data_IF_532168382050
#
_entry.id   IF_532168382050
#
_cell.length_a   1.000
_cell.length_b   1.000
_cell.length_c   1.000
_cell.angle_alpha   90.00
_cell.angle_beta   90.00
_cell.angle_gamma   90.00
#
_symmetry.space_group_name_H-M   'P 1'
#
loop_
_entity.id
_entity.type
_entity.pdbx_description
1 polymer ?
#
# COMPACT_ATOMS: atom_id res chain seq x y z
N UNK A 1 -22.03 -3.30 6.63
CA UNK A 1 -20.87 -4.39 6.84
C UNK A 1 -21.18 -5.46 7.11
N UNK A 2 -20.20 -5.80 5.93
CA UNK A 2 -20.38 -7.52 6.16
C UNK A 2 -19.97 -7.79 7.53
N UNK A 3 -20.64 -9.26 7.68
CA UNK A 3 -20.06 -9.37 9.25
C UNK A 3 -18.59 -10.25 9.45
N UNK A 4 -17.73 -10.47 8.64
CA UNK A 4 -15.91 -10.33 8.81
C UNK A 4 -15.60 -8.84 8.59
N UNK A 5 -16.29 -7.91 8.19
CA UNK A 5 -15.56 -6.98 8.62
C UNK A 5 -16.11 -6.16 10.00
N UNK A 6 -16.93 -6.81 10.42
CA UNK A 6 -17.09 -6.15 11.74
C UNK A 6 -16.57 -7.06 12.72
N UNK A 7 -16.38 -8.48 12.86
CA UNK A 7 -15.44 -9.44 13.61
C UNK A 7 -14.12 -8.62 13.65
N UNK A 8 -13.74 -8.16 12.68
CA UNK A 8 -12.09 -7.77 12.55
C UNK A 8 -12.13 -6.43 12.91
N UNK A 9 -13.10 -5.41 12.98
CA UNK A 9 -13.08 -4.38 13.63
C UNK A 9 -13.44 -4.71 15.33
N UNK A 10 -14.13 -5.88 15.62
CA UNK A 10 -14.05 -5.74 17.12
C UNK A 10 -12.70 -6.89 17.76
N UNK A 11 -12.08 -7.54 16.82
CA UNK A 11 -10.89 -8.47 17.29
C UNK A 11 -10.09 -7.17 17.06
N UNK A 12 -9.87 -6.16 16.17
CA UNK A 12 -8.35 -5.17 16.56
C UNK A 12 -8.24 -4.64 17.22
N UNK A 13 -9.75 -3.77 18.14
CA UNK A 13 -9.69 -2.98 19.70
C UNK A 13 -9.03 -4.38 20.84
N UNK A 14 -9.42 -5.25 20.73
CA UNK A 14 -8.82 -6.42 21.81
C UNK A 14 -7.59 -6.61 21.33
N UNK A 15 -6.85 -6.83 20.52
CA UNK A 15 -5.39 -6.90 20.10
C UNK A 15 -4.84 -5.84 20.15
N UNK A 16 -5.37 -4.43 20.33
CA UNK A 16 -4.76 -3.42 20.20
C UNK A 16 -4.07 -3.49 22.20
N UNK A 17 -5.75 -3.93 22.78
CA UNK A 17 -5.41 -3.85 24.08
C UNK A 17 -4.30 -5.25 24.82
N UNK A 18 -3.87 -5.89 23.68
CA UNK A 18 -3.13 -7.28 24.04
C UNK A 18 -3.44 -8.54 23.95
N UNK A 19 -5.10 -8.79 23.73
CA UNK A 19 -5.79 -9.95 23.31
C UNK A 19 -4.68 -10.36 22.36
N UNK A 20 -5.26 -11.78 22.09
CA UNK A 20 -4.39 -12.43 20.98
C UNK A 20 -5.53 -12.44 19.73
N UNK A 21 -5.26 -12.66 18.69
CA UNK A 21 -6.50 -12.90 17.29
C UNK A 21 -6.91 -13.76 17.68
N UNK A 22 -7.85 -14.03 17.49
CA UNK A 22 -9.02 -15.77 16.83
C UNK A 22 -8.08 -16.28 15.46
N UNK A 23 -7.73 -17.34 15.53
CA UNK A 23 -6.87 -18.03 14.50
C UNK A 23 -7.53 -17.96 13.78
N UNK A 24 -7.47 -17.92 12.37
CA UNK A 24 -7.71 -17.84 10.80
C UNK A 24 -9.07 -16.74 10.70
N UNK A 25 -8.59 -15.36 11.76
CA UNK A 25 -9.67 -14.68 11.40
C UNK A 25 -8.63 -13.14 10.43
N UNK A 26 -7.63 -13.56 9.98
CA UNK A 26 -6.54 -12.55 9.61
C UNK A 26 -5.50 -13.82 8.56
N UNK A 27 -5.53 -13.56 7.12
CA UNK A 27 -4.17 -13.95 6.32
C UNK A 27 -2.73 -13.75 7.14
N UNK A 28 -2.03 -14.72 7.41
CA UNK A 28 -1.14 -14.67 8.15
C UNK A 28 -0.20 -13.61 7.75
N UNK A 29 0.00 -13.19 6.58
CA UNK A 29 1.26 -12.16 6.29
C UNK A 29 0.27 -10.81 6.75
N UNK A 30 -0.85 -10.43 6.90
CA UNK A 30 -1.51 -9.67 7.52
C UNK A 30 -1.53 -9.31 8.91
N UNK A 31 -1.59 -10.29 9.98
CA UNK A 31 -1.47 -11.18 11.49
C UNK A 31 0.14 -10.06 11.44
N UNK A 32 0.82 -10.84 11.07
CA UNK A 32 2.01 -10.54 11.37
C UNK A 32 2.11 -9.00 10.92
N UNK A 33 1.85 -7.98 10.23
CA UNK A 33 1.45 -7.08 10.14
C UNK A 33 1.15 -6.36 11.24
N UNK A 34 0.02 -6.72 11.97
CA UNK A 34 -0.57 -6.11 12.95
C UNK A 34 0.33 -6.22 13.88
N UNK A 35 1.39 -7.26 14.05
CA UNK A 35 1.95 -7.64 15.01
C UNK A 35 2.96 -6.65 15.48
N UNK A 36 4.04 -6.05 14.21
CA UNK A 36 4.68 -5.02 13.80
C UNK A 36 4.35 -3.66 13.90
N UNK A 37 2.76 -3.55 13.56
CA UNK A 37 2.33 -1.98 13.70
C UNK A 37 2.26 -1.88 15.40
N UNK A 38 1.85 -2.49 15.76
CA UNK A 38 1.31 -2.91 17.71
C UNK A 38 3.05 -2.61 18.18
N UNK A 39 4.11 -3.21 17.84
CA UNK A 39 4.71 -3.17 18.50
C UNK A 39 5.97 -1.89 17.96
N UNK A 40 5.57 -1.28 17.17
CA UNK A 40 6.06 0.31 16.80
C UNK A 40 5.20 0.79 17.44
N UNK A 41 3.94 0.93 18.36
CA UNK A 41 3.65 1.28 19.16
C UNK A 41 2.29 2.47 18.84
N UNK A 42 1.95 1.68 17.38
CA UNK A 42 0.80 2.46 16.78
C UNK A 42 -0.58 1.62 17.54
N UNK A 43 -1.67 2.99 17.90
CA UNK A 43 -3.09 2.76 18.21
C UNK A 43 -3.79 2.46 17.12
N UNK A 44 -4.76 1.77 16.86
CA UNK A 44 -5.70 1.42 15.30
C UNK A 44 -6.70 3.22 15.54
N UNK A 45 -6.79 3.82 16.39
CA UNK A 45 -7.69 4.91 16.53
C UNK A 45 -6.65 6.40 16.46
N UNK A 46 -5.39 6.40 16.16
CA UNK A 46 -4.40 7.00 16.25
C UNK A 46 -4.29 7.56 14.50
N UNK A 47 -4.82 8.34 14.38
CA UNK A 47 -4.87 9.85 13.14
C UNK A 47 -3.23 10.17 12.77
N UNK A 48 -3.48 9.26 11.63
CA UNK A 48 -2.25 9.32 10.56
C UNK A 48 -1.90 9.74 9.13
N UNK A 49 -2.69 9.12 8.69
CA UNK A 49 -3.14 10.36 7.02
C UNK A 49 -3.26 11.38 7.23
N UNK A 50 -3.65 12.26 8.38
CA UNK A 50 -3.99 13.42 8.16
C UNK A 50 -2.87 13.99 9.13
N UNK A 51 -2.13 13.88 9.37
CA UNK A 51 -0.93 14.19 9.83
C UNK A 51 0.42 14.08 9.44
N UNK A 52 0.23 14.85 7.94
CA UNK A 52 1.38 14.61 6.93
C UNK A 52 2.69 15.25 7.85
N UNK A 53 3.82 14.66 7.54
CA UNK A 53 4.63 14.66 7.75
C UNK A 53 5.25 15.22 6.44
N UNK A 54 5.87 16.28 6.34
CA UNK A 54 6.15 16.99 5.57
C UNK A 54 7.64 16.97 5.34
N UNK A 55 7.94 15.72 5.08
CA UNK A 55 9.64 15.04 4.53
C UNK A 55 9.46 15.65 3.24
N UNK A 56 9.78 16.95 3.44
CA UNK A 56 10.54 17.51 2.02
C UNK A 56 11.40 16.39 1.28
N UNK A 57 10.99 15.54 0.45
CA UNK A 57 11.88 14.61 -0.13
C UNK A 57 12.40 15.33 -0.94
N UNK A 58 14.28 14.62 -0.53
CA UNK A 58 15.31 14.86 -1.76
C UNK A 58 14.78 13.36 -2.16
N UNK A 59 14.35 13.10 -3.13
CA UNK A 59 14.70 11.95 -3.93
C UNK A 59 15.96 11.70 -4.05
N UNK A 60 16.58 10.77 -3.30
CA UNK A 60 18.04 9.78 -4.15
C UNK A 60 17.94 9.11 -5.53
N UNK A 61 19.34 9.81 -6.65
CA UNK A 61 19.35 8.98 -7.75
C UNK A 61 18.23 7.76 -8.01
N UNK A 62 18.43 6.72 -7.15
CA UNK A 62 17.91 5.70 -7.44
C UNK A 62 16.09 5.96 -6.91
N UNK A 63 15.56 6.43 -6.12
CA UNK A 63 14.42 6.76 -6.56
C UNK A 63 13.88 7.23 -7.28
N UNK A 64 14.82 8.77 -8.16
CA UNK A 64 14.46 9.19 -9.51
C UNK A 64 14.48 8.19 -10.79
N UNK A 65 15.16 7.55 -10.32
CA UNK A 65 15.73 6.09 -11.24
C UNK A 65 13.99 5.84 -11.20
N UNK A 66 13.82 4.91 -10.27
CA UNK A 66 12.42 4.10 -10.04
C UNK A 66 11.27 4.73 -10.32
N UNK A 67 11.23 6.04 -10.26
CA UNK A 67 10.25 6.89 -10.49
C UNK A 67 10.12 6.89 -12.18
N UNK A 68 11.29 7.11 -12.53
CA UNK A 68 10.83 7.19 -14.25
C UNK A 68 10.53 6.08 -14.91
N UNK A 69 11.10 4.73 -14.15
CA UNK A 69 10.70 3.37 -15.27
C UNK A 69 9.35 3.28 -14.69
N UNK A 70 9.03 3.55 -13.16
CA UNK A 70 7.05 3.01 -13.23
C UNK A 70 6.05 4.05 -14.13
N UNK A 71 6.64 5.43 -14.37
CA UNK A 71 5.80 6.29 -14.71
C UNK A 71 5.02 5.81 -15.95
N UNK A 72 5.70 5.18 -16.81
CA UNK A 72 4.94 4.75 -18.56
C UNK A 72 3.60 4.14 -17.77
N UNK A 73 4.21 3.06 -16.69
CA UNK A 73 3.16 1.85 -16.45
C UNK A 73 1.88 2.30 -15.65
N UNK A 74 2.32 3.54 -14.96
CA UNK A 74 1.32 4.15 -14.43
C UNK A 74 0.27 5.02 -15.13
N UNK A 75 0.66 5.38 -15.87
CA UNK A 75 -0.09 6.51 -17.27
C UNK A 75 -1.35 5.14 -17.95
N UNK A 76 -0.42 4.13 -18.27
CA UNK A 76 -1.19 2.99 -19.04
C UNK A 76 -1.87 1.97 -18.39
N UNK A 77 -1.64 2.01 -16.68
CA UNK A 77 -2.92 1.83 -16.11
C UNK A 77 -4.14 2.54 -15.82
N UNK A 78 -3.20 3.65 -15.50
CA UNK A 78 -4.97 4.79 -15.55
C UNK A 78 -5.63 4.59 -16.44
N UNK A 79 -5.41 4.71 -17.67
CA UNK A 79 -5.94 4.54 -18.61
C UNK A 79 -6.51 3.48 -18.20
N UNK A 80 -6.56 2.43 -18.41
CA UNK A 80 -7.88 1.19 -18.09
C UNK A 80 -8.58 1.42 -17.27
N UNK A 81 -8.08 1.59 -15.76
CA UNK A 81 -8.52 1.25 -14.75
C UNK A 81 -8.80 2.81 -13.92
N UNK A 82 -8.04 3.92 -13.83
CA UNK A 82 -8.53 4.94 -13.29
C UNK A 82 -9.75 5.39 -13.67
N UNK A 83 -10.49 6.01 -12.10
CA UNK A 83 -11.35 6.53 -11.41
C UNK A 83 -11.30 7.59 -10.31
N UNK A 84 -12.34 8.04 -10.23
CA UNK A 84 -12.14 9.51 -9.48
C UNK A 84 -11.74 8.85 -7.94
N UNK A 85 -12.04 7.84 -7.35
CA UNK A 85 -11.79 7.37 -5.93
C UNK A 85 -10.82 6.50 -5.65
N UNK A 86 -9.66 6.64 -6.77
CA UNK A 86 -8.82 5.54 -7.15
C UNK A 86 -7.75 6.51 -6.89
N UNK A 87 -6.71 5.48 -6.54
CA UNK A 87 -4.88 6.02 -7.39
C UNK A 87 -4.04 5.10 -7.32
N UNK A 88 -2.78 5.18 -8.09
CA UNK A 88 -1.90 4.09 -8.60
C UNK A 88 -0.94 4.71 -7.65
N UNK A 89 0.20 4.11 -6.91
CA UNK A 89 1.66 5.05 -6.46
C UNK A 89 2.88 3.65 -6.53
N UNK A 90 3.90 4.22 -6.93
CA UNK A 90 5.16 3.28 -6.71
C UNK A 90 5.61 3.66 -5.42
N UNK A 91 6.14 2.67 -4.31
CA UNK A 91 6.96 2.47 -2.64
C UNK A 91 8.26 2.62 -3.60
N UNK A 92 9.64 2.89 -3.06
CA UNK A 92 10.93 2.30 -2.58
C UNK A 92 11.00 1.64 -1.65
N UNK A 93 11.79 0.56 -1.40
CA UNK A 93 12.34 0.01 -0.66
C UNK A 93 11.94 0.34 0.69
N UNK A 94 12.38 1.48 1.45
CA UNK A 94 11.86 1.95 2.54
C UNK A 94 10.50 2.83 3.13
N UNK A 95 9.29 2.25 1.93
CA UNK A 95 8.32 2.14 1.87
C UNK A 95 7.78 4.02 1.97
N UNK A 96 8.69 4.40 0.88
CA UNK A 96 8.36 6.07 0.39
C UNK A 96 7.94 6.04 -0.95
N UNK A 97 6.44 6.78 -0.87
CA UNK A 97 5.76 7.09 -2.34
C UNK A 97 7.37 7.55 -3.02
N UNK A 98 7.23 7.47 -4.24
CA UNK A 98 8.26 7.94 -5.05
C UNK A 98 7.59 8.01 -6.16
N UNK A 99 6.14 8.16 -6.46
CA UNK A 99 5.61 8.04 -7.79
C UNK A 99 3.75 8.00 -7.83
N UNK A 100 3.35 8.88 -8.01
CA UNK A 100 1.83 8.71 -7.80
C UNK A 100 1.08 9.37 -9.22
N UNK A 101 0.25 8.17 -9.25
CA UNK A 101 -0.84 8.58 -10.65
C UNK A 101 -2.45 8.84 -9.78
N UNK A 102 -2.96 10.05 -9.84
CA UNK A 102 -4.23 9.86 -9.32
C UNK A 102 -5.67 11.18 -10.19
N UNK A 103 -6.24 11.44 -9.83
CA UNK A 103 -7.31 12.74 -10.09
C UNK A 103 -6.70 13.96 -9.92
N UNK A 104 -6.68 14.59 -10.39
CA UNK A 104 -6.88 16.05 -10.91
C UNK A 104 -7.92 16.52 -9.50
N UNK A 105 -7.72 17.34 -8.58
CA UNK A 105 -8.31 17.60 -7.60
C UNK A 105 -9.12 17.10 -6.47
N UNK A 106 -8.29 15.88 -6.36
CA UNK A 106 -8.64 14.55 -5.58
C UNK A 106 -9.52 14.95 -4.39
N UNK A 107 -10.36 14.72 -3.39
CA UNK A 107 -11.21 15.41 -2.55
C UNK A 107 -11.34 13.75 -1.66
N UNK A 108 -10.31 13.62 -1.56
CA UNK A 108 -10.58 12.53 0.09
C UNK A 108 -9.30 12.01 0.61
N UNK A 109 -9.56 11.44 1.65
CA UNK A 109 -8.31 11.22 2.54
C UNK A 109 -6.81 10.90 1.32
N UNK A 110 -7.04 10.06 0.52
CA UNK A 110 -6.10 9.47 -0.02
C UNK A 110 -5.63 10.68 -1.08
N UNK A 111 -5.62 11.68 -0.89
CA UNK A 111 -5.16 13.02 -1.46
C UNK A 111 -3.55 13.31 -0.63
N UNK A 112 -3.51 12.54 0.68
CA UNK A 112 -2.73 12.59 1.79
C UNK A 112 -1.15 11.63 1.37
N UNK A 113 -1.76 11.08 0.05
CA UNK A 113 -0.95 9.87 -0.36
C UNK A 113 -0.15 10.76 -1.45
N UNK A 114 0.76 11.43 -1.28
CA UNK A 114 1.89 11.85 -2.46
C UNK A 114 3.18 11.39 -2.32
N UNK A 115 3.90 12.07 -3.30
CA UNK A 115 5.87 11.97 -2.81
C UNK A 115 6.25 12.05 -2.26
N UNK A 116 6.82 11.29 -1.42
CA UNK A 116 7.68 11.61 0.00
C UNK A 116 6.99 11.15 0.89
N UNK A 117 5.66 10.86 0.79
CA UNK A 117 5.43 10.54 1.97
C UNK A 117 5.51 8.54 2.60
N UNK A 118 5.83 8.41 3.61
CA UNK A 118 6.10 6.99 3.87
C UNK A 118 4.62 6.40 4.23
N UNK A 119 4.65 5.33 3.97
CA UNK A 119 3.39 4.23 4.43
C UNK A 119 3.93 2.84 4.37
N UNK A 120 4.89 2.91 5.37
CA UNK A 120 5.02 1.46 6.01
C UNK A 120 4.66 1.45 7.17
N UNK A 121 4.40 0.28 7.69
CA UNK A 121 4.05 -0.20 8.96
C UNK A 121 4.30 0.49 10.12
N UNK A 122 5.39 0.98 10.16
CA UNK A 122 5.69 1.88 11.49
C UNK A 122 5.06 3.31 11.67
N UNK A 123 4.49 3.64 10.34
CA UNK A 123 4.33 5.26 9.64
C UNK A 123 2.49 5.37 10.00
N UNK A 124 2.10 4.04 9.05
CA UNK A 124 0.63 4.44 9.24
C UNK A 124 -0.05 2.72 9.07
N UNK A 125 0.37 1.89 9.93
CA UNK A 125 0.41 0.54 10.36
C UNK A 125 0.21 -0.42 8.63
N UNK A 126 -0.65 -0.91 8.94
CA UNK A 126 -0.97 -2.20 8.01
C UNK A 126 -1.11 -1.66 6.26
N UNK A 127 -0.29 -1.62 5.67
CA UNK A 127 -1.16 -1.84 4.00
C UNK A 127 -0.57 -2.54 3.01
N UNK A 128 -1.04 -2.68 1.96
CA UNK A 128 -0.52 -3.38 1.09
C UNK A 128 0.99 -3.60 0.32
N UNK A 129 1.29 -2.31 -0.06
CA UNK A 129 3.02 -1.88 -0.09
C UNK A 129 4.03 -2.27 1.07
N UNK A 130 3.24 -2.17 2.17
CA UNK A 130 4.18 -2.50 3.57
C UNK A 130 4.44 -4.45 3.47
N UNK A 131 2.63 -4.64 3.56
CA UNK A 131 3.49 -6.09 3.41
C UNK A 131 4.08 -7.07 2.46
N UNK A 132 3.72 -6.03 1.32
CA UNK A 132 4.69 -6.44 -0.45
C UNK A 132 5.71 -6.80 -0.17
N UNK A 133 6.45 -5.35 0.87
CA UNK A 133 7.95 -5.14 0.81
C UNK A 133 8.35 -6.01 1.67
N UNK A 134 7.68 -6.80 3.22
CA UNK A 134 8.36 -6.74 3.92
C UNK A 134 8.21 -8.92 3.51
N UNK A 135 7.47 -9.48 3.12
CA UNK A 135 7.61 -10.88 2.18
C UNK A 135 8.03 -10.83 1.06
N UNK A 136 8.13 -10.21 0.31
CA UNK A 136 8.17 -10.02 -1.07
C UNK A 136 7.73 -10.73 -2.08
N UNK A 137 6.38 -10.64 -1.78
CA UNK A 137 4.97 -11.27 -2.61
C UNK A 137 3.77 -10.34 -2.61
N UNK A 138 2.79 -10.91 -3.28
CA UNK A 138 1.89 -9.73 -3.72
C UNK A 138 1.29 -9.84 -2.11
N UNK A 139 0.22 -8.57 -2.14
CA UNK A 139 -0.61 -8.70 -0.74
C UNK A 139 -1.97 -7.79 -1.06
N UNK A 140 -2.82 -7.76 -0.81
CA UNK A 140 -4.05 -7.54 -0.68
C UNK A 140 -4.60 -7.27 0.62
N UNK A 141 -4.94 -5.90 0.91
CA UNK A 141 -5.80 -4.79 2.23
C UNK A 141 -7.13 -4.87 1.60
N UNK A 142 -7.53 -5.00 2.53
CA UNK A 142 -8.96 -4.49 2.47
C UNK A 142 -9.84 -3.99 3.82
N UNK A 143 -10.47 -2.78 3.86
CA UNK A 143 -11.02 -2.76 4.65
C UNK A 143 -10.99 -2.83 6.25
N UNK A 144 -11.07 -3.44 7.19
CA UNK A 144 -10.75 -3.72 9.04
C UNK A 144 -9.65 -4.51 8.53
N UNK A 145 -9.10 -5.01 7.40
CA UNK A 145 -7.64 -5.87 7.52
C UNK A 145 -6.37 -4.51 7.77
N UNK A 146 -6.55 -3.27 7.17
CA UNK A 146 -5.94 -2.04 7.62
C UNK A 146 -6.08 -2.42 9.56
N UNK A 147 -4.99 -2.24 10.04
CA UNK A 147 -4.65 -1.80 11.07
C UNK A 147 -5.15 -0.32 11.59
N UNK A 148 -4.60 0.41 11.48
CA UNK A 148 -5.37 1.64 11.32
C UNK A 148 -6.93 1.99 10.88
N UNK A 149 -7.87 2.39 11.96
CA UNK A 149 -9.18 2.60 11.75
C UNK A 149 -9.24 3.62 10.57
N UNK A 150 -8.54 4.86 10.59
CA UNK A 150 -8.86 5.43 9.31
C UNK A 150 -8.64 5.00 8.04
N UNK A 151 -7.76 3.48 8.07
CA UNK A 151 -7.82 3.06 6.11
C UNK A 151 -8.75 2.29 6.21
N UNK A 152 -9.56 1.82 6.94
CA UNK A 152 -10.78 0.46 6.62
C UNK A 152 -12.02 1.18 5.60
N UNK A 153 -11.49 2.30 4.76
CA UNK A 153 -12.76 1.98 3.89
C UNK A 153 -11.72 2.07 2.80
N UNK A 154 -10.24 1.70 2.64
CA UNK A 154 -9.95 1.48 1.37
C UNK A 154 -9.61 -0.41 1.18
N UNK A 155 -9.44 -0.33 -0.35
CA UNK A 155 -8.98 -1.66 -0.91
C UNK A 155 -7.50 -1.34 -1.47
N UNK A 156 -6.66 -1.77 -0.80
CA UNK A 156 -5.53 -1.94 -1.41
C UNK A 156 -4.79 -3.51 -1.77
N UNK A 157 -4.00 -3.21 -3.01
CA UNK A 157 -3.37 -4.04 -3.76
C UNK A 157 -1.90 -3.75 -4.73
N UNK A 158 -1.26 -4.61 -4.08
CA UNK A 158 0.24 -4.40 -4.51
C UNK A 158 1.30 -5.50 -4.48
N UNK A 159 1.80 -5.38 -5.31
CA UNK A 159 2.79 -6.43 -5.93
C UNK A 159 4.42 -5.82 -5.87
N UNK A 160 5.16 -6.86 -5.84
CA UNK A 160 6.74 -6.46 -5.52
C UNK A 160 7.09 -6.00 -7.21
N UNK A 161 8.44 -5.07 -6.98
CA UNK A 161 9.11 -4.78 -8.20
C UNK A 161 10.32 -5.30 -8.09
N UNK A 162 11.08 -6.07 -8.97
CA UNK A 162 12.09 -6.63 -8.84
C UNK A 162 13.68 -5.96 -10.06
N UNK A 163 14.97 -5.54 -9.00
CA UNK A 163 15.83 -5.49 -10.40
C UNK A 163 16.01 -6.65 -10.74
N UNK A 164 17.68 -6.09 -11.79
CA UNK A 164 18.15 -7.29 -12.43
C UNK A 164 18.64 -8.60 -11.93
N UNK A 165 19.06 -8.54 -10.73
CA UNK A 165 19.44 -9.48 -9.82
C UNK A 165 18.20 -9.98 -8.69
N UNK A 166 16.93 -9.84 -8.80
CA UNK A 166 15.88 -10.34 -8.22
C UNK A 166 15.69 -9.60 -7.04
N UNK A 167 16.88 -8.43 -6.67
CA UNK A 167 16.54 -7.64 -5.58
C UNK A 167 14.98 -6.90 -5.54
N UNK A 168 15.03 -6.49 -4.66
CA UNK A 168 13.60 -5.74 -4.14
C UNK A 168 13.43 -4.24 -4.52
N UNK A 169 12.87 -3.51 -5.36
CA UNK A 169 13.57 -2.44 -6.16
C UNK A 169 12.23 -1.43 -5.31
N UNK A 170 10.90 -2.10 -4.99
CA UNK A 170 9.95 -1.11 -4.14
C UNK A 170 8.66 -2.22 -4.75
N UNK A 171 7.37 -1.37 -4.92
CA UNK A 171 6.31 -1.55 -4.96
C UNK A 171 5.47 -0.95 -5.64
N UNK A 172 4.78 -1.84 -6.36
CA UNK A 172 3.49 -0.96 -7.30
C UNK A 172 2.16 -1.24 -6.57
N UNK A 173 1.00 -0.33 -6.40
CA UNK A 173 0.31 0.02 -5.92
C UNK A 173 -1.21 0.32 -6.50
N UNK A 174 -2.27 -0.52 -5.79
CA UNK A 174 -3.29 0.56 -6.58
C UNK A 174 -3.98 0.57 -5.12
N UNK A 175 -4.63 1.90 -4.68
CA UNK A 175 -5.38 1.69 -3.43
C UNK A 175 -6.35 3.02 -4.10
N UNK A 176 -7.67 2.73 -3.35
CA UNK A 176 -9.32 3.58 -4.10
C UNK A 176 -9.95 3.25 -2.28
N UNK A 177 -11.47 3.86 -2.90
CA UNK A 177 -12.37 3.42 -1.23
C UNK A 177 -13.02 3.05 -2.74
N UNK A 178 -13.88 1.82 -1.74
CA UNK A 178 -15.01 0.42 -2.39
C UNK A 178 -14.50 -0.53 -2.62
N UNK A 179 -14.70 -1.53 -3.41
CA UNK A 179 -14.03 -2.77 -3.59
C UNK A 179 -14.17 -3.36 -5.21
N UNK A 180 -12.91 -3.64 -5.65
CA UNK A 180 -12.75 -4.18 -7.39
C UNK A 180 -12.36 -5.77 -7.10
N UNK A 181 -12.75 -6.29 -7.91
CA UNK A 181 -12.53 -7.43 -8.25
C UNK A 181 -11.14 -7.46 -8.05
N UNK A 182 -10.19 -8.36 -6.90
CA UNK A 182 -9.16 -8.34 -6.35
C UNK A 182 -8.11 -8.93 -7.38
N UNK A 183 -8.41 -10.48 -8.12
CA UNK A 183 -7.89 -11.02 -8.81
C UNK A 183 -7.19 -10.16 -9.90
N UNK A 184 -8.90 -9.70 -10.73
CA UNK A 184 -7.99 -8.44 -12.05
C UNK A 184 -7.35 -7.44 -11.70
N UNK A 185 -7.23 -6.86 -10.34
CA UNK A 185 -6.14 -5.89 -10.22
C UNK A 185 -5.30 -6.18 -10.08
N UNK A 186 -4.99 -7.81 -9.48
CA UNK A 186 -3.70 -8.00 -9.01
C UNK A 186 -3.07 -8.66 -10.25
N UNK A 187 -3.45 -9.23 -11.25
CA UNK A 187 -3.31 -9.83 -12.50
C UNK A 187 -2.75 -7.81 -13.46
N UNK A 188 -3.38 -7.29 -13.61
CA UNK A 188 -3.08 -5.56 -13.98
C UNK A 188 -1.82 -4.96 -13.36
N UNK A 189 -1.67 -5.53 -12.16
CA UNK A 189 -0.82 -5.27 -11.85
C UNK A 189 0.57 -5.36 -11.71
N UNK A 190 0.64 -7.35 -11.66
CA UNK A 190 1.86 -8.04 -12.16
C UNK A 190 2.24 -7.43 -13.75
N UNK A 191 0.95 -7.68 -14.57
CA UNK A 191 1.80 -7.07 -16.04
C UNK A 191 2.59 -5.76 -15.79
N UNK A 192 1.69 -4.43 -15.32
CA UNK A 192 2.84 -3.50 -15.05
C UNK A 192 3.97 -3.36 -14.54
N UNK A 193 4.06 -5.08 -13.25
CA UNK A 193 5.60 -4.57 -12.35
C UNK A 193 6.61 -5.23 -13.77
N UNK A 194 5.87 -6.41 -14.53
CA UNK A 194 7.24 -6.89 -15.73
C UNK A 194 7.46 -6.07 -16.10
N UNK A 195 6.36 -5.13 -16.45
CA UNK A 195 6.87 -4.07 -17.87
C UNK A 195 7.63 -2.97 -17.26
N UNK A 196 7.86 -2.53 -16.30
CA UNK A 196 8.31 -1.55 -14.89
C UNK A 196 9.95 -2.61 -15.16
N UNK A 197 9.61 -3.69 -14.28
CA UNK A 197 11.42 -4.60 -14.61
C UNK A 197 12.19 -4.56 -15.86
N UNK A 198 11.39 -5.33 -16.93
CA UNK A 198 11.93 -4.64 -17.93
C UNK A 198 12.59 -3.50 -18.35
N UNK A 199 12.23 -2.50 -18.35
CA UNK A 199 13.46 -1.17 -17.69
C UNK A 199 14.62 -0.86 -17.14
N UNK A 200 14.44 -1.67 -16.31
CA UNK A 200 15.71 -2.10 -15.15
C UNK A 200 16.81 -2.81 -15.74
N UNK A 201 16.39 -3.59 -16.95
CA UNK A 201 17.51 -4.16 -18.45
C UNK A 201 18.01 -3.11 -19.14
N UNK A 202 17.30 -2.06 -19.09
CA UNK A 202 17.56 -1.22 -20.62
C UNK A 202 18.44 0.18 -20.47
N UNK A 203 18.70 0.07 -18.82
CA UNK A 203 19.03 1.73 -18.05
C UNK A 203 20.73 1.20 -17.92
#
# INVERSE_FOLDING_TARGET
MDRLQLELHTARRHFAEGAPLPIGLLPEPIERSWERSRTAGLTPWQPRLAQGHLDILQLTDSDAHLAECVQPELERLWELIGDSHWMLFCVNPENRIVQTRKPAGMDSPLSALHAGRRVGEIDVGTTAPACTLVDSMPAIVAGNQHYLQEFSQFFCVSVPLRGVNGELMGALDLTGIGTRNAGTMLERLKHAALATENKFFLT
#
